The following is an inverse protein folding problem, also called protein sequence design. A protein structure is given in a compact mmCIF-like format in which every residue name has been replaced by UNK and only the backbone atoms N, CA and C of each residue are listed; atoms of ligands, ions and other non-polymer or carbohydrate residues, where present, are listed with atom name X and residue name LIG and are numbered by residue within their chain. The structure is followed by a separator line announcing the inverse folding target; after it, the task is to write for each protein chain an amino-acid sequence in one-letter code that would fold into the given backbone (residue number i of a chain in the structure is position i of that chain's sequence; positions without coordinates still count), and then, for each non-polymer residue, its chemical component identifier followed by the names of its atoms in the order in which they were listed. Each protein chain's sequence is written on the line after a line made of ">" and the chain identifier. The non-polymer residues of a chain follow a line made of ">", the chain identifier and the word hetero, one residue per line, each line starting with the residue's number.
data_IF_103297804671
#
_entry.id   IF_103297804671
#
_cell.length_a   1.000
_cell.length_b   1.000
_cell.length_c   1.000
_cell.angle_alpha   90.00
_cell.angle_beta   90.00
_cell.angle_gamma   90.00
#
_symmetry.space_group_name_H-M   'P 1'
#
loop_
_entity.id
_entity.type
_entity.pdbx_description
1 polymer ?
#
# COMPACT_ATOMS: atom_id res chain seq x y z
N UNK A 1 6.67 -1.06 -20.01
CA UNK A 1 8.09 -2.33 -20.20
C UNK A 1 9.07 -2.50 -18.56
N UNK A 2 8.69 -3.13 -17.90
CA UNK A 2 8.86 -3.44 -16.29
C UNK A 2 10.07 -3.54 -16.13
N UNK A 3 11.09 -3.18 -15.89
CA UNK A 3 12.59 -2.93 -15.70
C UNK A 3 12.61 -3.41 -14.41
N UNK A 4 13.05 -5.13 -14.61
CA UNK A 4 12.92 -5.94 -13.03
C UNK A 4 14.38 -4.55 -11.92
N UNK A 5 15.24 -4.65 -12.11
CA UNK A 5 15.52 -3.61 -11.17
C UNK A 5 14.95 -2.50 -10.75
N UNK A 6 14.16 -1.58 -11.60
CA UNK A 6 13.50 -1.00 -11.05
C UNK A 6 12.38 -1.35 -10.09
N UNK A 7 12.02 -2.53 -10.32
CA UNK A 7 10.83 -3.15 -9.19
C UNK A 7 11.39 -3.67 -7.89
N UNK A 8 13.01 -4.18 -8.18
CA UNK A 8 13.63 -4.50 -6.57
C UNK A 8 14.14 -3.34 -6.32
N UNK A 9 14.22 -2.23 -6.44
CA UNK A 9 14.51 -1.00 -6.07
C UNK A 9 13.57 -0.37 -4.88
N UNK A 10 12.02 -0.63 -6.18
CA UNK A 10 10.96 0.28 -4.80
C UNK A 10 10.58 -0.86 -3.42
N UNK A 11 11.03 -1.90 -3.95
CA UNK A 11 10.76 -3.13 -2.75
C UNK A 11 11.73 -2.88 -1.67
N UNK A 12 12.80 -2.85 -2.19
CA UNK A 12 13.74 -2.58 -1.36
C UNK A 12 13.72 -1.45 -0.31
N UNK A 13 13.14 -0.13 -1.29
CA UNK A 13 12.91 1.41 -1.09
C UNK A 13 11.54 1.19 0.01
N UNK A 14 10.48 0.64 -0.41
CA UNK A 14 9.20 0.75 0.57
C UNK A 14 9.43 0.05 2.09
N UNK A 15 10.45 -1.12 2.17
CA UNK A 15 10.55 -1.25 2.88
C UNK A 15 11.56 -0.89 3.78
N UNK A 16 12.95 -0.26 3.78
CA UNK A 16 13.50 0.60 4.22
C UNK A 16 12.79 1.72 4.79
N UNK A 17 12.17 2.77 4.18
CA UNK A 17 11.48 3.94 4.83
C UNK A 17 10.39 3.69 5.66
N UNK A 18 9.40 2.46 5.47
CA UNK A 18 8.82 1.91 6.56
C UNK A 18 9.69 1.17 8.10
N UNK A 19 10.89 1.30 8.13
CA UNK A 19 11.13 0.52 9.48
C UNK A 19 11.97 1.08 9.79
N UNK A 20 12.55 2.18 9.14
CA UNK A 20 13.76 3.20 9.36
C UNK A 20 13.61 4.70 9.18
N UNK A 21 13.96 5.62 10.35
CA UNK A 21 13.77 7.35 10.37
C UNK A 21 14.32 7.42 8.59
N UNK A 22 13.66 8.23 8.00
CA UNK A 22 14.19 9.11 6.88
C UNK A 22 15.90 8.75 6.82
N UNK A 23 16.23 9.85 7.95
CA UNK A 23 17.48 10.20 7.49
C UNK A 23 18.71 8.94 8.11
N UNK A 24 18.12 7.68 8.77
CA UNK A 24 18.70 6.40 8.32
C UNK A 24 18.77 5.66 7.05
N UNK A 25 18.23 5.78 6.44
CA UNK A 25 18.25 5.74 5.41
C UNK A 25 19.12 5.36 3.97
N UNK A 26 19.92 4.92 3.50
CA UNK A 26 20.71 4.94 2.83
C UNK A 26 20.65 4.57 1.14
N UNK A 27 21.04 5.11 0.24
CA UNK A 27 20.85 4.51 -1.25
C UNK A 27 21.89 3.82 -1.65
N UNK A 28 22.75 3.36 -0.49
CA UNK A 28 23.79 2.15 -0.56
C UNK A 28 22.92 1.01 -0.07
N UNK A 29 22.01 1.26 1.18
CA UNK A 29 21.89 0.37 2.10
C UNK A 29 20.46 -0.44 1.33
N UNK A 30 19.51 0.53 0.45
CA UNK A 30 18.65 0.32 -0.56
C UNK A 30 19.28 -0.57 -1.82
N UNK A 31 20.70 -0.56 -1.95
CA UNK A 31 21.06 -1.24 -3.45
C UNK A 31 21.34 -2.36 -2.87
N UNK A 32 21.83 -2.96 -1.63
CA UNK A 32 22.27 -4.04 -1.21
C UNK A 32 21.01 -4.44 -1.31
N UNK A 33 20.29 -4.34 -0.52
CA UNK A 33 18.88 -5.04 -0.04
C UNK A 33 17.93 -5.70 -1.35
N UNK A 34 18.51 -4.87 -2.35
CA UNK A 34 17.29 -4.93 -3.87
C UNK A 34 19.30 -5.15 -5.00
N UNK A 35 19.75 -6.20 -4.22
CA UNK A 35 20.63 -6.65 -5.35
C UNK A 35 21.34 -5.99 -6.53
N UNK A 36 21.30 -4.44 -6.82
CA UNK A 36 21.67 -3.53 -7.76
C UNK A 36 22.98 -3.02 -7.20
N UNK A 37 23.41 -2.16 -8.24
CA UNK A 37 23.93 -0.89 -7.88
C UNK A 37 23.66 0.34 -7.35
N UNK A 38 24.09 1.23 -6.80
CA UNK A 38 23.89 2.53 -6.45
C UNK A 38 23.96 3.49 -7.43
N UNK A 39 24.54 3.11 -8.66
CA UNK A 39 24.34 4.05 -9.62
C UNK A 39 23.24 3.74 -10.62
N UNK A 40 22.86 2.61 -10.21
CA UNK A 40 21.11 2.29 -10.65
C UNK A 40 20.20 2.89 -10.30
N UNK A 41 20.15 3.03 -8.87
CA UNK A 41 18.67 3.83 -8.30
C UNK A 41 18.85 5.08 -8.45
N UNK A 42 20.25 5.99 -8.68
CA UNK A 42 20.45 7.30 -9.54
C UNK A 42 19.88 7.37 -10.91
N UNK A 43 20.27 6.52 -11.59
CA UNK A 43 19.67 6.55 -13.06
C UNK A 43 18.47 5.83 -13.06
N UNK A 44 17.87 5.54 -12.42
CA UNK A 44 16.00 4.88 -12.54
C UNK A 44 15.32 6.23 -11.67
N UNK A 45 15.85 6.83 -10.31
CA UNK A 45 15.25 7.78 -9.32
C UNK A 45 15.71 9.30 -9.22
N UNK A 46 17.05 9.36 -9.53
CA UNK A 46 17.95 10.29 -9.34
C UNK A 46 18.47 10.33 -7.80
N UNK A 47 17.72 10.78 -7.01
CA UNK A 47 17.68 11.20 -6.00
C UNK A 47 17.44 10.04 -4.47
N UNK A 48 17.87 10.59 -3.08
CA UNK A 48 16.85 9.62 -2.29
C UNK A 48 15.43 10.23 -1.59
N UNK A 49 15.21 11.55 -2.17
CA UNK A 49 14.13 12.34 -1.98
C UNK A 49 13.46 11.98 -2.87
N UNK A 50 13.80 11.70 -3.96
CA UNK A 50 12.87 11.72 -5.11
C UNK A 50 12.23 10.08 -5.21
N UNK A 51 13.11 9.14 -4.94
CA UNK A 51 12.80 7.79 -4.65
C UNK A 51 12.47 7.55 -3.34
N UNK A 52 12.18 8.22 -2.58
CA UNK A 52 10.76 8.63 -1.03
C UNK A 52 10.17 9.00 -1.46
N UNK A 53 9.53 10.26 -2.27
CA UNK A 53 8.65 10.07 -3.12
C UNK A 53 7.33 9.80 -4.25
N UNK A 54 8.85 8.77 -4.23
CA UNK A 54 7.54 7.52 -5.48
C UNK A 54 7.05 6.52 -4.57
N UNK A 55 7.92 6.62 -3.17
CA UNK A 55 7.46 5.60 -2.72
C UNK A 55 6.24 6.22 -1.64
N UNK A 56 6.05 7.39 -1.16
CA UNK A 56 5.34 7.96 -0.52
C UNK A 56 4.29 8.05 -1.38
N UNK A 57 3.77 7.89 -3.20
CA UNK A 57 3.18 7.86 -3.90
C UNK A 57 1.99 6.40 -3.86
N UNK A 58 0.82 6.62 -3.86
CA UNK A 58 0.15 6.00 -3.94
C UNK A 58 -1.14 6.29 -4.74
N UNK A 59 -1.18 6.82 -5.84
CA UNK A 59 -1.84 7.00 -6.99
C UNK A 59 -2.27 5.56 -7.88
N UNK A 60 -0.96 5.15 -8.34
CA UNK A 60 -1.21 3.85 -8.83
C UNK A 60 -1.85 2.58 -7.97
N UNK A 61 -1.66 2.78 -6.90
CA UNK A 61 -2.63 1.61 -5.73
C UNK A 61 -3.81 2.31 -5.65
N UNK A 62 -4.25 3.34 -5.37
CA UNK A 62 -5.42 4.14 -5.32
C UNK A 62 -6.49 3.77 -6.47
N UNK A 63 -6.04 3.74 -8.02
CA UNK A 63 -6.42 3.72 -9.09
C UNK A 63 -6.58 2.16 -9.12
N UNK A 64 -6.32 0.92 -8.77
CA UNK A 64 -6.15 -0.30 -8.96
C UNK A 64 -6.70 -0.72 -7.64
N UNK A 65 -7.11 -0.38 -6.64
CA UNK A 65 -8.11 -0.31 -5.71
C UNK A 65 -8.95 -0.04 -5.97
N UNK A 66 -9.64 0.86 -6.91
CA UNK A 66 -10.94 1.58 -7.36
C UNK A 66 -11.27 1.46 -8.54
N UNK A 67 -10.95 0.35 -9.62
CA UNK A 67 -10.90 -0.07 -11.16
C UNK A 67 -12.13 -1.51 -10.89
N UNK A 68 -13.14 -0.82 -9.87
CA UNK A 68 -14.49 -1.60 -10.06
C UNK A 68 -15.89 -0.45 -10.36
N UNK A 69 -17.18 -1.39 -10.74
CA UNK A 69 -18.26 -0.48 -10.45
C UNK A 69 -18.56 -0.49 -8.89
N UNK A 70 -19.13 0.54 -8.29
CA UNK A 70 -19.57 0.27 -6.92
C UNK A 70 -20.07 -0.84 -6.48
N UNK A 71 -21.21 -1.83 -6.92
CA UNK A 71 -21.88 -2.58 -6.97
C UNK A 71 -20.48 -4.11 -6.31
N UNK A 72 -19.93 -4.36 -7.00
CA UNK A 72 -18.52 -4.66 -7.15
C UNK A 72 -17.06 -4.40 -6.04
N UNK A 73 -17.28 -3.17 -5.86
CA UNK A 73 -15.73 -2.66 -5.42
C UNK A 73 -15.31 -2.88 -4.10
N UNK A 74 -15.88 -3.37 -3.17
CA UNK A 74 -15.75 -4.09 -1.93
C UNK A 74 -14.87 -5.39 -2.26
N UNK A 75 -15.81 -6.15 -2.97
CA UNK A 75 -14.76 -8.02 -3.53
C UNK A 75 -13.49 -7.35 -4.30
N UNK A 76 -13.81 -6.57 -5.14
CA UNK A 76 -12.74 -6.30 -5.98
C UNK A 76 -11.10 -5.40 -5.20
N UNK A 77 -11.76 -4.64 -4.46
CA UNK A 77 -10.90 -3.73 -3.70
C UNK A 77 -9.99 -4.78 -2.53
N UNK A 78 -10.63 -5.90 -1.84
CA UNK A 78 -10.22 -7.20 -1.70
C UNK A 78 -9.12 -8.20 -2.29
N UNK A 79 -9.79 -8.24 -3.16
CA UNK A 79 -8.77 -9.42 -4.42
C UNK A 79 -7.72 -8.19 -4.79
N UNK A 80 -7.65 -6.86 -4.76
CA UNK A 80 -6.63 -6.49 -5.68
C UNK A 80 -5.62 -6.44 -4.30
N UNK A 81 -5.97 -5.86 -2.90
CA UNK A 81 -4.94 -5.61 -1.93
C UNK A 81 -4.09 -7.28 -1.84
N UNK A 82 -5.12 -8.51 -2.07
CA UNK A 82 -4.36 -10.06 -1.15
C UNK A 82 -3.22 -10.84 -2.96
N UNK A 83 -4.43 -10.72 -3.73
CA UNK A 83 -3.31 -10.89 -5.12
C UNK A 83 -2.35 -9.63 -5.29
N UNK A 84 -2.31 -8.37 -5.39
CA UNK A 84 -0.96 -7.26 -5.15
C UNK A 84 -0.06 -7.76 -4.04
N UNK A 85 -0.60 -8.26 -2.64
CA UNK A 85 0.34 -8.92 -1.89
C UNK A 85 1.18 -10.22 -2.62
N UNK A 86 0.97 -10.53 -2.85
CA UNK A 86 1.31 -11.99 -3.10
C UNK A 86 2.30 -12.03 -4.50
N UNK A 87 2.16 -11.17 -5.64
CA UNK A 87 3.24 -10.50 -6.62
C UNK A 87 4.03 -9.74 -6.30
N UNK A 88 3.59 -8.94 -5.52
CA UNK A 88 4.67 -7.64 -5.02
C UNK A 88 5.45 -7.84 -3.31
N UNK A 89 4.68 -8.56 -2.79
CA UNK A 89 5.37 -8.77 -1.32
C UNK A 89 4.40 -7.53 -0.66
N UNK A 90 5.50 -7.28 0.90
CA UNK A 90 4.89 -6.26 1.98
C UNK A 90 4.78 -4.86 0.90
N UNK A 91 4.11 -4.67 0.65
CA UNK A 91 4.42 -3.12 0.00
C UNK A 91 3.36 -1.80 -0.31
N UNK A 92 2.02 -2.01 0.36
CA UNK A 92 1.23 -0.84 0.33
C UNK A 92 0.91 -0.93 2.43
N UNK A 93 0.15 -1.71 2.47
CA UNK A 93 -0.57 -0.97 4.11
C UNK A 93 0.57 -1.16 4.94
N UNK A 94 2.19 -2.05 5.11
CA UNK A 94 3.06 -1.65 5.75
C UNK A 94 3.32 -0.46 6.40
N UNK A 95 3.64 0.28 4.82
CA UNK A 95 4.23 1.37 4.90
C UNK A 95 3.41 2.34 5.68
N UNK A 96 1.89 2.54 5.47
CA UNK A 96 0.58 3.33 6.22
C UNK A 96 1.15 3.20 7.81
N UNK A 97 1.08 2.12 7.94
CA UNK A 97 1.11 1.25 9.56
C UNK A 97 2.35 1.13 10.34
N UNK A 98 3.07 1.46 9.57
CA UNK A 98 4.61 1.92 10.43
C UNK A 98 5.09 3.64 10.69
N UNK A 99 4.36 4.02 9.20
CA UNK A 99 4.45 5.74 9.41
C UNK A 99 3.63 6.31 10.96
N UNK A 100 2.84 5.37 11.99
CA UNK A 100 2.30 6.10 12.62
C UNK A 100 3.73 6.73 13.78
N UNK A 101 4.47 6.79 13.22
CA UNK A 101 5.51 7.74 14.51
C UNK A 101 5.36 9.16 13.78
N UNK A 102 6.38 10.27 14.66
CA UNK A 102 6.53 11.38 15.16
C UNK A 102 7.56 11.68 13.55
N UNK A 103 7.81 12.46 12.59
CA UNK A 103 8.56 12.53 11.74
C UNK A 103 7.80 13.50 10.06
N UNK A 104 8.39 14.06 10.01
CA UNK A 104 7.85 15.01 8.49
C UNK A 104 7.59 14.35 7.54
N UNK A 105 8.24 12.99 7.14
CA UNK A 105 8.17 12.21 5.87
C UNK A 105 7.17 11.18 6.44
N UNK A 106 6.81 10.95 7.81
CA UNK A 106 5.98 9.61 8.23
C UNK A 106 4.35 11.06 8.05
N UNK A 107 4.48 12.22 8.41
CA UNK A 107 3.25 13.11 7.98
C UNK A 107 2.83 13.05 6.63
N UNK A 108 3.66 12.83 5.50
CA UNK A 108 3.80 12.96 4.19
C UNK A 108 3.12 11.70 3.78
N UNK A 109 3.79 10.53 4.11
CA UNK A 109 2.94 9.46 3.76
C UNK A 109 1.71 9.19 4.35
N UNK A 110 1.16 9.87 5.41
CA UNK A 110 -0.06 9.48 6.08
C UNK A 110 -1.08 10.78 5.21
N UNK A 111 -0.38 11.64 4.70
CA UNK A 111 -1.37 12.48 3.83
C UNK A 111 -1.90 11.80 2.60
N UNK A 112 -0.27 11.76 2.06
CA UNK A 112 -0.65 11.08 0.40
C UNK A 112 -1.81 9.97 0.67
N UNK A 113 -1.52 9.16 1.56
CA UNK A 113 -2.26 7.84 1.24
C UNK A 113 -3.68 8.39 1.97
N UNK A 114 -4.46 9.85 2.90
CA UNK A 114 -5.34 9.86 2.77
C UNK A 114 -5.90 10.63 1.90
N UNK A 115 -4.96 11.24 1.13
CA UNK A 115 -5.54 12.26 -0.03
C UNK A 115 -5.89 11.69 -1.10
N UNK A 116 -5.29 10.10 -1.45
CA UNK A 116 -5.03 9.84 -2.96
C UNK A 116 -5.96 8.13 -2.33
N UNK A 117 -6.28 7.46 -1.18
CA UNK A 117 -6.62 6.26 -1.42
C UNK A 117 -8.28 6.29 -0.77
N UNK A 118 -8.03 7.22 0.75
CA UNK A 118 -9.22 6.92 1.14
C UNK A 118 -9.84 8.38 1.07
N UNK A 119 -9.52 9.41 0.24
CA UNK A 119 -10.43 10.49 -0.80
C UNK A 119 -10.87 9.81 -1.97
N UNK A 120 -10.38 8.73 -2.49
CA UNK A 120 -10.42 8.15 -3.53
C UNK A 120 -11.66 7.01 -3.82
N UNK A 121 -11.69 6.63 -2.16
CA UNK A 121 -12.90 5.77 -1.92
C UNK A 121 -14.29 6.50 -1.95
N UNK A 122 -14.11 7.83 -0.57
CA UNK A 122 -15.00 8.84 -0.69
C UNK A 122 -15.59 9.29 -1.87
N UNK A 123 -15.29 9.75 -2.51
CA UNK A 123 -15.23 10.36 -4.07
C UNK A 123 -16.55 9.16 -5.04
N UNK A 124 -16.81 7.73 -4.30
CA UNK A 124 -17.31 6.47 -4.59
C UNK A 124 -18.87 6.64 -4.27
N UNK A 125 -18.88 7.18 -3.13
CA UNK A 125 -19.27 6.77 -2.18
C UNK A 125 -20.68 7.73 -2.19
N UNK A 126 -22.12 7.69 -1.80
CA UNK A 126 -23.20 8.61 -1.57
C UNK A 126 -23.94 8.04 -0.20
N UNK A 127 -24.75 9.05 0.22
CA UNK A 127 -25.29 9.43 1.30
C UNK A 127 -24.69 9.91 2.49
N UNK A 128 -24.66 9.73 3.94
CA UNK A 128 -24.18 10.22 4.78
C UNK A 128 -22.94 9.77 5.29
N UNK A 129 -22.11 10.32 5.86
CA UNK A 129 -20.89 10.04 6.80
C UNK A 129 -19.97 9.22 6.09
N UNK A 130 -19.47 10.09 4.68
CA UNK A 130 -18.81 9.53 3.53
C UNK A 130 -17.40 9.72 3.91
N UNK A 131 -17.20 10.31 4.69
CA UNK A 131 -15.58 10.22 4.75
C UNK A 131 -15.35 9.57 6.11
N UNK A 132 -16.51 9.19 7.19
CA UNK A 132 -15.84 8.40 8.15
C UNK A 132 -15.85 6.82 7.70
N UNK A 133 -17.19 6.56 6.40
CA UNK A 133 -17.08 5.50 6.00
C UNK A 133 -15.62 5.01 4.87
N UNK A 134 -15.60 6.10 3.98
CA UNK A 134 -14.51 6.06 3.71
C UNK A 134 -12.84 5.85 4.49
N UNK A 135 -12.87 6.25 5.62
CA UNK A 135 -11.54 6.27 6.77
C UNK A 135 -12.33 4.29 6.97
N UNK A 136 -12.99 4.21 7.40
CA UNK A 136 -13.72 2.90 7.67
C UNK A 136 -13.27 1.55 6.55
N UNK A 137 -13.45 1.55 5.94
CA UNK A 137 -12.95 1.15 4.17
C UNK A 137 -11.81 1.14 4.74
N UNK A 138 -11.23 2.02 3.97
CA UNK A 138 -9.82 1.73 4.31
C UNK A 138 -8.39 1.41 5.70
N UNK A 139 -9.19 1.69 6.45
CA UNK A 139 -8.75 0.85 8.21
C UNK A 139 -9.39 -0.35 8.21
N UNK A 140 -10.16 -0.82 7.33
CA UNK A 140 -10.43 -2.40 7.06
C UNK A 140 -9.26 -3.44 5.99
N UNK A 141 -9.18 -2.47 4.89
CA UNK A 141 -8.16 -3.03 4.33
C UNK A 141 -6.90 -3.21 4.61
N UNK A 142 -5.87 -2.10 5.41
CA UNK A 142 -5.32 -1.87 6.42
C UNK A 142 -5.28 -2.89 7.17
N UNK A 143 -6.11 -3.38 8.31
CA UNK A 143 -6.12 -4.30 9.24
C UNK A 143 -6.19 -5.80 8.09
N UNK A 144 -6.71 -5.90 7.50
CA UNK A 144 -6.44 -7.46 6.39
C UNK A 144 -5.07 -7.51 6.12
N UNK A 145 -4.70 -6.76 5.52
CA UNK A 145 -3.00 -6.42 5.27
C UNK A 145 -2.02 -6.66 6.23
N UNK A 146 -2.51 -5.86 7.41
CA UNK A 146 -1.91 -6.15 8.86
C UNK A 146 -1.80 -7.12 9.04
N UNK A 147 -2.82 -8.56 9.39
CA UNK A 147 -3.06 -9.49 10.01
C UNK A 147 -2.19 -10.45 9.19
N UNK A 148 -2.46 -10.12 8.01
CA UNK A 148 -1.46 -11.13 7.04
C UNK A 148 -0.31 -10.97 6.99
N UNK A 149 0.36 -10.02 7.45
CA UNK A 149 1.57 -9.76 7.17
C UNK A 149 2.38 -10.23 8.64
N UNK A 150 1.68 -9.77 10.16
CA UNK A 150 2.09 -10.36 11.44
C UNK A 150 2.14 -11.99 11.54
N UNK A 151 1.08 -12.51 10.54
CA UNK A 151 1.32 -13.99 10.10
C UNK A 151 1.30 -14.68 9.35
N UNK A 152 2.45 -14.79 8.72
CA UNK A 152 2.83 -14.74 7.21
C UNK A 152 2.39 -16.49 6.84
N UNK A 153 2.69 -17.26 7.64
CA UNK A 153 2.14 -18.77 7.50
C UNK A 153 0.85 -19.32 8.33
N UNK A 154 0.09 -18.63 8.59
CA UNK A 154 -1.31 -18.24 9.17
C UNK A 154 -2.14 -18.59 8.41
N UNK A 155 -3.56 -19.44 8.88
CA UNK A 155 -4.55 -19.71 8.08
C UNK A 155 -5.08 -18.80 6.64
N UNK A 156 -4.72 -17.29 7.62
CA UNK A 156 -5.38 -15.97 6.74
C UNK A 156 -4.44 -15.76 5.29
N UNK A 157 -2.82 -15.97 5.61
CA UNK A 157 -2.14 -16.09 4.46
C UNK A 157 -1.75 -16.83 3.50
N UNK A 158 -2.41 -18.21 3.74
CA UNK A 158 -2.52 -19.26 2.86
C UNK A 158 -3.66 -19.53 2.50
N UNK A 159 -4.90 -19.09 2.76
CA UNK A 159 -6.14 -19.20 2.45
C UNK A 159 -6.23 -18.39 0.77
N UNK A 160 -7.17 -19.08 0.04
CA UNK A 160 -7.47 -18.35 -0.90
C UNK A 160 -8.10 -17.16 -1.13
N UNK A 161 -7.57 -16.27 -2.28
CA UNK A 161 -7.98 -15.17 -1.99
C UNK A 161 -9.42 -14.99 -2.33
N UNK A 162 -10.02 -16.03 -3.09
CA UNK A 162 -11.31 -15.43 -3.22
C UNK A 162 -12.39 -15.87 -2.02
N UNK A 163 -11.57 -17.13 -1.58
CA UNK A 163 -12.09 -17.10 -0.07
C UNK A 163 -12.25 -16.17 0.99
N UNK A 164 -10.65 -15.52 1.37
CA UNK A 164 -10.76 -14.06 1.88
C UNK A 164 -11.75 -13.30 1.57
N UNK A 165 -12.09 -12.77 -0.01
CA UNK A 165 -12.95 -12.03 -0.93
C UNK A 165 -14.36 -12.30 -0.22
N UNK A 166 -14.97 -13.41 -0.42
CA UNK A 166 -15.94 -14.13 0.29
C UNK A 166 -16.39 -13.57 1.35
N UNK A 167 -15.34 -13.42 2.65
CA UNK A 167 -15.57 -13.20 3.92
C UNK A 167 -15.33 -12.14 4.20
N UNK A 168 -15.00 -11.39 3.74
CA UNK A 168 -14.32 -10.11 4.24
C UNK A 168 -14.80 -9.08 3.89
N UNK A 169 -14.84 -8.77 1.67
CA UNK A 169 -15.62 -8.07 1.05
C UNK A 169 -17.19 -7.43 1.66
N UNK A 170 -18.13 -8.36 2.03
CA UNK A 170 -19.29 -7.80 2.72
C UNK A 170 -19.31 -6.49 3.68
N UNK A 171 -18.36 -6.61 4.24
CA UNK A 171 -18.07 -5.68 5.52
C UNK A 171 -17.79 -4.50 4.82
N UNK A 172 -16.54 -4.18 3.82
CA UNK A 172 -16.61 -3.68 3.11
C UNK A 172 -17.88 -2.64 2.12
N UNK A 173 -18.61 -3.59 1.35
CA UNK A 173 -19.48 -3.29 0.71
C UNK A 173 -20.55 -2.45 1.22
N UNK A 174 -20.95 -3.30 2.51
CA UNK A 174 -21.94 -2.47 3.17
C UNK A 174 -21.50 -1.24 3.84
N UNK A 175 -19.95 -0.73 3.52
CA UNK A 175 -19.68 0.71 3.81
C UNK A 175 -19.68 1.10 2.39
N UNK A 176 -20.15 1.15 1.65
CA UNK A 176 -20.40 1.74 0.00
C UNK A 176 -21.44 2.26 -0.16
N UNK A 177 -22.40 1.52 -0.24
CA UNK A 177 -23.87 2.36 -0.35
C UNK A 177 -24.72 2.53 1.04
#
# INVERSE_FOLDING_TARGET
>A
MTDPGRIAILRAARRAFALQDYNAVTLRGIAADANVSAALIVKHFGSKEALFDRVADFSEAAELLLAAPDEELGRHAVLTLVNYRRTNGLDLLVRVVFAAGSGNERALIREHFRDQVTRGFAARLTGEDIDIRAGLITGQLLGLGAAMSIDKTGPVAAADPDTIADLYAPGIQALIH
#
